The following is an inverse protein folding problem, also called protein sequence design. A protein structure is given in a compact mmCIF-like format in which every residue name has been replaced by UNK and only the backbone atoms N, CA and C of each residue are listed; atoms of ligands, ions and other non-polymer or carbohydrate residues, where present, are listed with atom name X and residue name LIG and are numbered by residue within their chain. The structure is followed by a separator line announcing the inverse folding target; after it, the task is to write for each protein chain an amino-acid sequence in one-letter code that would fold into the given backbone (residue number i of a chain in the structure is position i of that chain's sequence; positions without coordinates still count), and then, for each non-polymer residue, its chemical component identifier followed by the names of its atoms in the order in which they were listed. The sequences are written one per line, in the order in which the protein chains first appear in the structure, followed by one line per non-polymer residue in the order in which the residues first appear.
data_IF_211981817680
#
_entry.id   IF_211981817680
#
_cell.length_a   1.000
_cell.length_b   1.000
_cell.length_c   1.000
_cell.angle_alpha   90.00
_cell.angle_beta   90.00
_cell.angle_gamma   90.00
#
_symmetry.space_group_name_H-M   'P 1'
#
loop_
_entity.id
_entity.type
_entity.pdbx_description
1 polymer ?
#
# COMPACT_ATOMS: atom_id res chain seq x y z
N UNK A 1 -41.64 -22.59 -10.11
CA UNK A 1 -40.01 -22.43 -10.12
C UNK A 1 -39.90 -21.32 -11.55
N UNK A 2 -39.40 -20.57 -11.01
CA UNK A 2 -38.28 -20.32 -9.93
C UNK A 2 -38.46 -19.21 -9.19
N UNK A 3 -37.69 -19.11 -7.59
CA UNK A 3 -38.11 -18.34 -6.57
C UNK A 3 -36.57 -17.23 -7.00
N UNK A 4 -37.25 -16.23 -7.06
CA UNK A 4 -35.46 -15.48 -7.04
C UNK A 4 -35.82 -14.57 -5.57
N UNK A 5 -35.10 -15.41 -4.71
CA UNK A 5 -34.51 -14.87 -3.14
C UNK A 5 -33.42 -13.72 -3.91
N UNK A 6 -33.88 -12.13 -3.68
CA UNK A 6 -32.59 -11.30 -3.16
C UNK A 6 -32.06 -11.36 -2.00
N UNK A 7 -30.58 -11.93 -2.13
CA UNK A 7 -30.08 -11.80 -0.77
C UNK A 7 -29.01 -10.90 -1.12
N UNK A 8 -29.12 -10.29 0.49
CA UNK A 8 -28.47 -8.70 0.54
C UNK A 8 -26.82 -9.24 1.05
N UNK A 9 -25.98 -9.35 -0.71
CA UNK A 9 -25.16 -9.35 -0.83
C UNK A 9 -23.83 -8.75 -0.07
N UNK A 10 -24.21 -7.72 0.66
CA UNK A 10 -23.08 -6.83 1.53
C UNK A 10 -21.94 -7.04 2.47
N UNK A 11 -21.98 -8.27 2.73
CA UNK A 11 -21.25 -8.81 4.01
C UNK A 11 -19.41 -9.13 3.68
N UNK A 12 -19.71 -10.05 2.85
CA UNK A 12 -18.26 -10.87 2.10
C UNK A 12 -17.54 -10.20 1.50
N UNK A 13 -17.74 -9.70 0.10
CA UNK A 13 -17.25 -8.69 -0.76
C UNK A 13 -16.10 -8.45 -0.51
N UNK A 14 -15.86 -7.40 0.29
CA UNK A 14 -15.21 -6.93 1.48
C UNK A 14 -14.00 -7.78 1.33
N UNK A 15 -14.10 -8.61 2.05
CA UNK A 15 -12.86 -9.53 2.74
C UNK A 15 -12.47 -10.42 1.58
N UNK A 16 -12.94 -10.75 0.57
CA UNK A 16 -12.15 -11.61 -0.53
C UNK A 16 -11.44 -10.45 -1.33
N UNK A 17 -12.26 -9.08 -1.33
CA UNK A 17 -11.38 -8.34 -2.53
C UNK A 17 -9.90 -8.01 -1.27
N UNK A 18 -9.78 -7.99 -0.26
CA UNK A 18 -8.44 -7.71 0.48
C UNK A 18 -7.74 -9.10 0.20
N UNK A 19 -7.83 -9.86 0.51
CA UNK A 19 -7.45 -11.01 0.48
C UNK A 19 -6.61 -11.19 -0.76
N UNK A 20 -7.52 -11.15 -1.91
CA UNK A 20 -6.76 -10.74 -3.02
C UNK A 20 -5.64 -9.78 -2.82
N UNK A 21 -5.93 -8.44 -2.75
CA UNK A 21 -5.14 -7.16 -2.80
C UNK A 21 -3.95 -8.24 -1.79
N UNK A 22 -3.88 -8.41 -0.48
CA UNK A 22 -2.47 -8.67 -0.36
C UNK A 22 -1.97 -10.25 -0.96
N UNK A 23 -2.64 -10.83 -1.90
CA UNK A 23 -2.14 -11.97 -2.40
C UNK A 23 -1.24 -11.48 -3.71
N UNK A 24 -1.92 -10.21 -4.23
CA UNK A 24 -1.25 -9.53 -5.34
C UNK A 24 0.16 -9.01 -4.91
N UNK A 25 -0.43 -8.00 -4.00
CA UNK A 25 0.88 -7.41 -3.35
C UNK A 25 2.09 -7.96 -3.21
N UNK A 26 1.47 -9.62 -2.41
CA UNK A 26 2.98 -10.39 -1.95
C UNK A 26 3.47 -10.96 -3.21
N UNK A 27 2.80 -11.01 -4.39
CA UNK A 27 3.57 -11.99 -5.50
C UNK A 27 4.11 -10.61 -6.34
N UNK A 28 3.80 -9.53 -6.47
CA UNK A 28 4.69 -8.24 -6.78
C UNK A 28 5.88 -8.04 -6.17
N UNK A 29 5.69 -7.83 -4.76
CA UNK A 29 7.38 -8.07 -4.15
C UNK A 29 8.26 -9.15 -3.86
N UNK A 30 7.36 -10.20 -3.82
CA UNK A 30 8.42 -11.34 -3.94
C UNK A 30 8.99 -11.26 -5.57
N UNK A 31 8.54 -11.02 -6.44
CA UNK A 31 9.09 -11.03 -7.94
C UNK A 31 10.01 -9.91 -8.06
N UNK A 32 9.74 -8.62 -7.30
CA UNK A 32 10.78 -6.94 -7.76
C UNK A 32 11.38 -7.27 -6.68
N UNK A 33 11.81 -8.31 -5.41
CA UNK A 33 13.29 -8.10 -4.65
C UNK A 33 14.33 -8.31 -5.36
N UNK A 34 13.98 -9.57 -5.96
CA UNK A 34 15.59 -10.04 -6.68
C UNK A 34 15.69 -9.39 -7.64
N UNK A 35 15.32 -8.03 -8.35
CA UNK A 35 15.42 -7.36 -9.60
C UNK A 35 16.00 -6.36 -8.64
N UNK A 36 16.04 -5.79 -7.82
CA UNK A 36 16.29 -4.64 -6.96
C UNK A 36 15.51 -3.47 -6.76
N UNK A 37 14.65 -3.31 -7.38
CA UNK A 37 13.47 -2.56 -7.74
C UNK A 37 13.11 -2.40 -5.76
N UNK A 38 13.28 -2.58 -5.24
CA UNK A 38 12.86 -2.67 -3.38
C UNK A 38 13.62 -1.65 -3.29
N UNK A 39 13.10 0.05 -2.26
CA UNK A 39 13.55 0.25 -1.56
C UNK A 39 12.61 0.15 -0.46
N UNK A 40 13.70 0.10 1.01
CA UNK A 40 12.99 -0.50 1.93
C UNK A 40 13.24 0.35 3.37
N UNK A 41 12.59 1.19 3.74
CA UNK A 41 13.16 2.60 5.55
C UNK A 41 11.88 3.52 4.74
N UNK A 42 11.52 4.15 5.58
CA UNK A 42 11.03 5.44 5.41
C UNK A 42 11.97 6.50 4.76
N UNK A 43 12.86 6.76 5.64
CA UNK A 43 14.13 7.66 5.54
C UNK A 43 14.65 7.26 3.64
N UNK A 44 15.10 5.93 3.74
CA UNK A 44 15.76 5.60 2.08
C UNK A 44 14.31 5.87 1.15
N UNK A 45 13.09 5.51 1.13
CA UNK A 45 11.73 5.65 0.42
C UNK A 45 11.94 7.28 0.15
N UNK A 46 11.49 8.32 1.46
CA UNK A 46 11.78 9.43 0.82
C UNK A 46 12.88 10.00 0.38
N UNK A 47 14.33 9.42 0.30
CA UNK A 47 15.39 10.04 -0.36
C UNK A 47 15.04 9.77 -1.96
N UNK A 48 14.52 8.65 -2.10
CA UNK A 48 14.29 8.14 -3.54
C UNK A 48 13.23 8.83 -4.07
N UNK A 49 12.17 9.25 -3.59
CA UNK A 49 11.08 10.06 -4.37
C UNK A 49 12.22 11.20 -4.22
N UNK A 50 12.58 11.99 -3.42
CA UNK A 50 13.51 13.15 -3.95
C UNK A 50 14.43 13.05 -4.69
N UNK A 51 15.12 11.92 -5.15
CA UNK A 51 16.02 12.06 -6.22
C UNK A 51 15.27 12.00 -7.65
N UNK A 52 14.83 10.59 -7.37
CA UNK A 52 13.94 10.27 -8.73
C UNK A 52 12.60 9.61 -9.02
N UNK A 53 11.57 10.84 -8.81
CA UNK A 53 10.28 10.08 -8.36
C UNK A 53 9.71 9.49 -9.45
N UNK A 54 9.86 9.46 -10.75
CA UNK A 54 9.38 9.40 -11.84
C UNK A 54 9.61 7.84 -11.51
N UNK A 55 10.76 7.22 -11.46
CA UNK A 55 11.00 5.67 -11.03
C UNK A 55 10.12 4.90 -9.93
N UNK A 56 9.66 5.87 -9.01
CA UNK A 56 8.60 4.93 -8.10
C UNK A 56 7.56 4.82 -8.48
N UNK A 57 7.00 3.67 -8.48
CA UNK A 57 5.63 3.14 -9.14
C UNK A 57 4.84 3.11 -7.61
N UNK A 58 4.97 2.82 -6.56
CA UNK A 58 4.05 2.35 -5.56
C UNK A 58 4.80 2.49 -4.49
N UNK A 59 4.18 3.16 -3.71
CA UNK A 59 4.65 3.38 -1.76
C UNK A 59 3.76 2.60 -1.00
N UNK A 60 4.02 1.74 -0.06
CA UNK A 60 3.82 1.12 1.20
C UNK A 60 4.23 1.40 2.36
N UNK A 61 3.16 1.91 3.26
CA UNK A 61 3.50 2.63 4.82
C UNK A 61 2.92 1.73 5.37
N UNK A 62 3.43 0.72 6.08
CA UNK A 62 3.11 -0.23 7.08
C UNK A 62 3.10 0.30 8.62
N UNK A 63 2.41 0.29 9.40
CA UNK A 63 2.31 0.83 10.50
C UNK A 63 1.22 0.43 11.84
N UNK A 64 1.83 -0.19 12.73
CA UNK A 64 0.84 -0.23 14.00
C UNK A 64 0.84 0.32 15.26
N UNK A 65 0.12 0.18 16.23
CA UNK A 65 -0.93 0.82 17.33
C UNK A 65 0.69 1.51 18.33
N UNK A 66 2.01 0.90 18.31
CA UNK A 66 3.21 1.64 18.90
C UNK A 66 2.99 2.57 17.83
N UNK A 67 3.71 2.67 16.38
CA UNK A 67 3.84 3.42 15.37
C UNK A 67 3.33 5.12 15.14
N UNK A 68 2.00 4.93 15.89
CA UNK A 68 0.75 6.20 16.07
C UNK A 68 1.28 7.30 16.83
N UNK A 69 2.09 6.53 17.73
CA UNK A 69 2.83 7.29 18.84
C UNK A 69 4.30 8.15 18.67
N UNK A 70 4.68 7.83 17.15
CA UNK A 70 5.78 8.45 17.06
C UNK A 70 5.95 9.22 15.97
N UNK A 71 5.73 10.94 16.37
CA UNK A 71 5.02 11.82 15.84
C UNK A 71 5.84 12.34 14.93
N UNK A 72 7.21 11.64 14.63
CA UNK A 72 8.14 12.10 13.61
C UNK A 72 7.84 10.85 11.93
N UNK A 73 7.58 9.53 12.75
CA UNK A 73 7.10 8.87 11.83
C UNK A 73 5.92 9.03 11.22
N UNK A 74 4.99 9.75 11.81
CA UNK A 74 3.47 10.19 11.34
C UNK A 74 3.88 11.38 10.18
N UNK A 75 4.65 12.37 10.67
CA UNK A 75 5.21 13.50 9.47
C UNK A 75 5.44 12.68 8.53
N UNK A 76 6.12 11.99 8.19
CA UNK A 76 7.01 11.49 7.58
C UNK A 76 6.04 10.58 6.43
N UNK A 77 5.31 10.06 6.74
CA UNK A 77 4.21 8.85 6.36
C UNK A 77 2.98 10.27 5.01
N UNK A 78 3.08 11.63 5.78
CA UNK A 78 2.10 12.34 6.05
C UNK A 78 2.74 12.74 4.85
N UNK A 79 3.88 13.06 4.84
CA UNK A 79 4.63 13.88 3.71
C UNK A 79 4.60 12.86 2.34
N UNK A 80 5.24 11.51 2.61
CA UNK A 80 5.71 10.42 1.42
C UNK A 80 4.05 10.29 1.03
N UNK A 81 2.63 10.25 1.41
CA UNK A 81 1.29 10.16 1.16
C UNK A 81 0.97 11.52 0.22
N UNK A 82 1.29 12.09 0.46
CA UNK A 82 1.33 13.84 -0.30
C UNK A 82 1.87 13.97 -1.14
N UNK A 83 3.42 13.51 -1.10
CA UNK A 83 4.00 13.49 -2.89
C UNK A 83 3.37 12.44 -3.43
N UNK A 84 3.05 11.68 -3.12
CA UNK A 84 2.65 10.32 -4.45
C UNK A 84 1.43 10.70 -4.72
N UNK A 85 0.61 11.11 -3.96
CA UNK A 85 -0.45 11.77 -4.66
C UNK A 85 -0.34 13.05 -5.54
N UNK A 86 0.34 13.58 -5.69
CA UNK A 86 1.03 15.19 -6.76
C UNK A 86 1.59 13.92 -7.23
N UNK A 87 1.95 13.34 -7.45
CA UNK A 87 2.96 12.49 -8.83
C UNK A 87 2.05 11.58 -9.41
N UNK A 88 0.81 11.56 -9.47
CA UNK A 88 0.00 10.63 -9.94
C UNK A 88 -0.25 10.85 -11.77
#
# INVERSE_FOLDING_TARGET
MFSMTFEELNGDYSQERMDTVAKALEEVLTSALPRGCITVGVYEAAKSLNVDSDNVVLCILATDEDDVKDVALQIHFTLIQAFCCEND
#
